data_IF_472612859817
#
_entry.id   IF_472612859817
#
_cell.length_a   1.000
_cell.length_b   1.000
_cell.length_c   1.000
_cell.angle_alpha   90.00
_cell.angle_beta   90.00
_cell.angle_gamma   90.00
#
_symmetry.space_group_name_H-M   'P 1'
#
loop_
_entity.id
_entity.type
_entity.pdbx_description
1 polymer ?
#
# COMPACT_ATOMS: atom_id res chain seq x y z
N UNK A 1 7.24 12.76 -17.90
CA UNK A 1 6.93 11.44 -17.58
C UNK A 1 7.27 11.70 -15.88
N UNK A 2 8.58 11.71 -15.74
CA UNK A 2 8.92 11.55 -14.16
C UNK A 2 8.79 12.59 -13.56
N UNK A 3 8.35 13.98 -13.60
CA UNK A 3 7.53 14.99 -13.09
C UNK A 3 5.82 14.99 -13.08
N UNK A 4 5.30 14.09 -13.86
CA UNK A 4 4.32 14.05 -13.75
C UNK A 4 3.38 12.71 -12.82
N UNK A 5 4.55 11.84 -12.74
CA UNK A 5 4.20 10.09 -12.31
C UNK A 5 4.63 10.20 -10.55
N UNK A 6 5.99 10.75 -10.72
CA UNK A 6 6.80 10.24 -9.20
C UNK A 6 6.39 11.30 -8.20
N UNK A 7 6.39 12.69 -7.85
CA UNK A 7 6.64 13.62 -6.98
C UNK A 7 5.06 14.26 -6.40
N UNK A 8 3.82 14.07 -7.67
CA UNK A 8 2.66 14.40 -7.06
C UNK A 8 1.59 13.73 -5.98
N UNK A 9 2.35 12.75 -5.12
CA UNK A 9 1.80 12.19 -4.14
C UNK A 9 2.09 13.03 -2.97
N UNK A 10 1.32 12.19 -1.90
CA UNK A 10 1.97 12.76 -0.34
C UNK A 10 3.65 12.62 0.07
N UNK A 11 4.39 11.51 -0.62
CA UNK A 11 5.62 11.18 0.10
C UNK A 11 5.63 10.49 0.80
N UNK A 12 4.70 10.09 1.68
CA UNK A 12 4.57 9.37 3.09
C UNK A 12 5.82 8.16 3.00
N UNK A 13 5.54 7.79 2.04
CA UNK A 13 6.88 6.18 2.40
C UNK A 13 8.12 6.94 1.62
N UNK A 14 8.83 7.78 1.28
CA UNK A 14 9.74 8.52 1.32
C UNK A 14 10.05 9.14 2.02
N UNK A 15 8.92 10.19 2.78
CA UNK A 15 9.76 10.59 3.75
C UNK A 15 9.95 9.60 4.95
N UNK A 16 9.15 8.21 5.39
CA UNK A 16 9.19 7.41 6.50
C UNK A 16 10.76 7.34 6.35
N UNK A 17 11.62 6.69 5.45
CA UNK A 17 12.82 6.62 5.23
C UNK A 17 13.70 7.77 5.95
N UNK A 18 13.75 8.58 5.99
CA UNK A 18 14.22 10.15 6.74
C UNK A 18 13.90 10.26 8.20
N UNK A 19 12.61 9.66 8.42
CA UNK A 19 12.07 9.82 9.89
C UNK A 19 12.73 8.74 10.33
N UNK A 20 12.46 7.41 10.40
CA UNK A 20 13.03 6.16 10.96
C UNK A 20 14.32 6.46 10.91
N UNK A 21 15.48 6.92 9.68
CA UNK A 21 16.83 6.37 9.84
C UNK A 21 16.44 8.07 11.20
N UNK A 22 16.25 9.30 11.17
CA UNK A 22 16.30 9.57 12.66
C UNK A 22 16.17 9.24 13.62
N UNK A 23 14.71 8.61 13.78
CA UNK A 23 14.70 8.02 15.02
C UNK A 23 15.77 6.38 15.44
N UNK A 24 15.90 6.13 14.80
CA UNK A 24 17.16 4.98 14.56
C UNK A 24 18.73 5.77 15.19
N UNK A 25 18.51 6.55 15.01
CA UNK A 25 19.96 7.89 15.53
C UNK A 25 19.62 8.58 16.98
N UNK A 26 18.54 7.94 17.44
CA UNK A 26 18.43 8.69 18.82
C UNK A 26 17.77 10.30 18.56
N UNK A 27 17.55 10.68 17.38
CA UNK A 27 17.38 11.46 16.89
C UNK A 27 18.35 12.96 17.14
N UNK A 28 19.44 12.39 16.59
CA UNK A 28 20.67 13.41 16.46
C UNK A 28 20.37 13.74 15.37
N UNK A 29 21.48 14.90 15.52
CA UNK A 29 21.22 16.02 13.65
C UNK A 29 21.49 15.18 12.67
N UNK A 30 21.59 14.67 11.83
CA UNK A 30 21.52 14.14 10.80
C UNK A 30 22.75 15.17 9.83
N UNK A 31 23.75 14.29 9.31
CA UNK A 31 24.25 15.02 8.25
C UNK A 31 24.06 15.32 6.91
N UNK A 32 24.59 15.97 6.19
CA UNK A 32 23.57 16.35 4.57
C UNK A 32 23.91 15.36 3.60
N UNK A 33 24.79 14.78 4.22
CA UNK A 33 25.34 13.39 3.65
C UNK A 33 24.04 12.09 3.92
N UNK A 34 23.56 12.22 4.83
CA UNK A 34 22.77 11.59 5.62
C UNK A 34 21.31 11.27 5.22
N UNK A 35 20.99 12.67 5.08
CA UNK A 35 19.34 13.14 5.39
C UNK A 35 19.46 13.42 3.41
N UNK A 36 20.31 13.34 2.62
CA UNK A 36 20.61 12.76 0.81
C UNK A 36 20.37 11.40 1.14
N UNK A 37 21.54 10.80 1.56
CA UNK A 37 21.03 9.14 1.58
C UNK A 37 19.40 8.86 1.99
N UNK A 38 19.08 9.17 3.01
CA UNK A 38 17.91 8.57 3.16
C UNK A 38 17.01 9.34 2.39
N UNK A 39 16.93 10.12 1.62
CA UNK A 39 16.08 11.30 0.76
C UNK A 39 16.49 9.91 -0.78
N UNK A 40 17.17 9.78 -0.88
CA UNK A 40 17.42 9.14 -2.11
C UNK A 40 16.61 7.74 -1.87
N UNK A 41 17.13 6.78 -1.03
CA UNK A 41 16.44 5.74 -0.54
C UNK A 41 15.05 5.99 -0.60
N UNK A 42 14.24 7.06 0.00
CA UNK A 42 12.79 7.73 0.23
C UNK A 42 12.63 7.65 -1.82
N UNK A 43 12.68 8.12 -2.39
CA UNK A 43 12.76 8.33 -3.96
C UNK A 43 13.12 7.19 -4.56
N UNK A 44 13.73 6.34 -4.50
CA UNK A 44 13.81 4.88 -4.91
C UNK A 44 12.37 4.54 -4.38
N UNK A 45 11.93 4.09 -3.45
CA UNK A 45 10.48 3.69 -2.79
C UNK A 45 9.10 4.20 -4.17
N UNK A 46 9.23 5.86 -3.89
CA UNK A 46 8.24 6.70 -4.60
C UNK A 46 8.17 6.34 -6.15
N UNK A 47 9.61 6.23 -6.57
CA UNK A 47 9.97 5.97 -7.67
C UNK A 47 9.05 4.20 -8.73
N UNK A 48 9.70 3.59 -7.46
CA UNK A 48 8.86 2.00 -7.29
C UNK A 48 7.29 2.14 -7.16
N UNK A 49 7.00 2.89 -6.29
CA UNK A 49 5.37 2.97 -6.67
C UNK A 49 4.67 3.85 -7.44
N UNK A 50 5.36 4.61 -8.39
CA UNK A 50 4.95 5.36 -9.38
C UNK A 50 5.23 4.23 -10.70
N UNK A 51 6.15 3.61 -10.73
CA UNK A 51 6.23 2.39 -11.65
C UNK A 51 4.82 1.22 -11.72
N UNK A 52 4.56 1.12 -10.08
CA UNK A 52 3.26 -0.16 -10.26
C UNK A 52 2.28 0.53 -10.59
N UNK A 53 1.99 2.02 -10.11
CA UNK A 53 0.78 2.95 -10.42
C UNK A 53 0.46 3.15 -12.31
N UNK A 54 1.74 3.53 -12.60
CA UNK A 54 1.67 3.88 -14.08
C UNK A 54 0.56 2.35 -14.43
N UNK A 55 1.44 1.15 -14.23
CA UNK A 55 0.70 0.16 -14.88
C UNK A 55 -0.51 -0.27 -14.25
N UNK A 56 -1.11 0.00 -12.48
CA UNK A 56 -2.12 -0.77 -12.28
C UNK A 56 -3.02 0.34 -13.06
N UNK A 57 -3.08 1.71 -13.18
CA UNK A 57 -3.84 2.64 -13.55
C UNK A 57 -4.37 2.13 -15.07
N UNK A 58 -3.38 1.38 -15.79
CA UNK A 58 -3.59 0.52 -17.15
C UNK A 58 -4.41 -0.50 -16.94
N UNK A 59 -4.08 -1.63 -16.16
CA UNK A 59 -4.65 -2.92 -15.67
C UNK A 59 -6.27 -2.90 -15.45
N UNK A 60 -6.30 -1.59 -14.65
CA UNK A 60 -7.38 -1.63 -13.80
C UNK A 60 -8.22 -0.20 -14.73
N UNK A 61 -7.68 0.48 -15.68
CA UNK A 61 -8.60 1.07 -16.78
C UNK A 61 -9.06 2.33 -16.24
N UNK A 62 -8.27 3.07 -14.97
CA UNK A 62 -8.41 4.17 -13.98
C UNK A 62 -8.43 5.02 -15.27
N UNK A 63 -9.30 6.40 -14.23
CA UNK A 63 -9.20 8.07 -15.69
C UNK A 63 -8.54 8.97 -14.43
N UNK A 64 -8.63 8.78 -13.46
CA UNK A 64 -7.85 9.69 -13.10
C UNK A 64 -7.11 9.36 -11.67
N UNK A 65 -5.98 9.98 -11.35
CA UNK A 65 -4.50 9.43 -10.40
C UNK A 65 -4.57 10.93 -10.14
N UNK A 66 -4.31 11.41 -8.51
CA UNK A 66 -3.53 12.68 -7.56
C UNK A 66 -4.30 13.95 -8.81
N UNK A 67 -5.62 13.58 -8.59
CA UNK A 67 -6.32 15.21 -9.01
C UNK A 67 -5.78 15.47 -10.76
N UNK A 68 -5.09 14.47 -11.13
CA UNK A 68 -4.74 14.44 -13.22
C UNK A 68 -5.21 13.57 -13.62
N UNK A 69 -5.29 13.44 -15.09
CA UNK A 69 -5.98 11.91 -15.67
C UNK A 69 -4.71 11.36 -15.34
N UNK A 70 -4.98 9.78 -15.26
CA UNK A 70 -4.01 9.25 -15.35
C UNK A 70 -2.97 8.83 -16.94
N UNK A 71 -1.81 8.94 -17.03
CA UNK A 71 -0.27 8.63 -17.58
C UNK A 71 -1.08 8.32 -19.20
N UNK A 72 -1.10 7.53 -18.88
CA UNK A 72 -1.36 6.47 -20.31
C UNK A 72 -2.86 7.07 -21.05
N UNK A 73 -4.03 7.89 -20.45
CA UNK A 73 -4.87 8.37 -20.93
C UNK A 73 -4.58 9.84 -21.34
N UNK A 74 -3.92 10.16 -21.36
CA UNK A 74 -2.75 11.66 -22.06
C UNK A 74 -3.24 11.33 -23.73
N UNK A 75 -3.54 11.88 -24.64
CA UNK A 75 -3.46 12.04 -25.73
C UNK A 75 -2.54 11.75 -26.89
N UNK A 76 -1.16 12.60 -26.32
CA UNK A 76 -0.19 12.20 -27.13
C UNK A 76 0.99 10.71 -25.90
N UNK A 77 0.56 10.21 -24.90
CA UNK A 77 0.89 8.89 -24.36
C UNK A 77 0.42 7.73 -24.56
N UNK A 78 -0.52 6.94 -24.19
CA UNK A 78 -1.30 6.34 -24.57
C UNK A 78 -0.64 5.25 -23.93
N UNK A 79 -0.22 3.95 -25.01
CA UNK A 79 0.50 3.13 -24.43
C UNK A 79 1.81 2.99 -23.82
N UNK A 80 2.44 4.02 -24.50
CA UNK A 80 3.57 4.17 -24.00
C UNK A 80 4.09 4.05 -22.75
N UNK A 81 2.75 4.76 -22.09
CA UNK A 81 2.90 4.72 -20.35
C UNK A 81 3.13 2.96 -19.98
N UNK A 82 2.96 2.27 -21.15
CA UNK A 82 4.04 0.55 -19.84
C UNK A 82 5.30 0.98 -20.37
N UNK A 83 6.18 1.29 -20.97
CA UNK A 83 7.68 1.50 -21.87
C UNK A 83 7.93 2.74 -20.57
N UNK A 84 7.14 3.92 -20.25
CA UNK A 84 7.42 4.73 -19.60
C UNK A 84 7.63 4.07 -17.91
N UNK A 85 6.48 3.14 -17.52
CA UNK A 85 6.85 1.89 -15.94
C UNK A 85 7.80 1.78 -15.87
N UNK A 86 8.21 0.70 -17.33
CA UNK A 86 9.26 -0.61 -16.82
C UNK A 86 10.62 0.93 -16.74
N UNK A 87 10.66 2.43 -17.42
CA UNK A 87 11.73 3.36 -16.86
C UNK A 87 11.94 3.69 -15.63
N UNK A 88 11.05 3.62 -15.32
CA UNK A 88 10.74 4.23 -13.80
C UNK A 88 11.19 3.03 -12.82
N UNK A 89 10.91 2.04 -12.82
CA UNK A 89 11.48 0.69 -12.28
C UNK A 89 13.41 1.21 -13.05
N UNK A 90 13.70 0.64 -13.76
CA UNK A 90 15.19 1.23 -14.26
C UNK A 90 15.88 2.01 -13.67
N UNK A 91 15.12 3.28 -12.96
CA UNK A 91 15.92 4.48 -12.54
C UNK A 91 16.03 4.14 -10.84
N UNK A 92 15.82 2.90 -10.44
CA UNK A 92 15.97 2.75 -8.98
C UNK A 92 17.19 2.42 -8.97
N UNK A 93 17.53 1.11 -9.97
CA UNK A 93 18.70 0.65 -10.18
C UNK A 93 20.19 1.75 -10.30
N UNK A 94 19.27 2.94 -11.52
CA UNK A 94 20.44 3.92 -11.36
C UNK A 94 20.90 4.33 -10.02
N UNK A 95 19.44 5.15 -9.27
CA UNK A 95 20.26 5.70 -8.04
C UNK A 95 20.68 4.79 -7.23
N UNK A 96 20.49 3.55 -6.87
CA UNK A 96 21.23 2.92 -5.98
C UNK A 96 22.55 2.61 -5.87
N UNK A 97 22.75 2.27 -7.88
CA UNK A 97 24.44 2.75 -8.40
C UNK A 97 24.88 3.59 -8.23
N UNK A 98 24.66 4.81 -8.18
CA UNK A 98 25.16 6.25 -8.12
C UNK A 98 25.58 6.25 -6.75
N UNK A 99 24.69 6.34 -5.87
CA UNK A 99 24.91 6.85 -4.58
C UNK A 99 25.08 5.70 -3.62
N UNK A 100 24.94 4.46 -3.98
CA UNK A 100 25.48 3.59 -2.64
C UNK A 100 26.25 2.73 -3.21
N UNK A 101 26.94 2.38 -4.08
CA UNK A 101 27.47 1.07 -4.42
C UNK A 101 29.00 0.99 -4.00
N UNK A 102 29.16 2.19 -3.00
CA UNK A 102 30.59 1.69 -2.28
C UNK A 102 30.09 1.27 -0.71
N UNK A 103 28.99 1.93 -0.59
CA UNK A 103 28.18 1.05 0.17
C UNK A 103 28.79 -0.32 0.93
N UNK A 104 28.76 -0.50 2.23
CA UNK A 104 29.14 -2.22 2.57
C UNK A 104 27.69 -2.58 2.32
N UNK A 105 26.50 -2.49 2.42
CA UNK A 105 25.08 -2.43 2.72
C UNK A 105 24.07 -2.22 1.11
N UNK A 106 25.36 -2.18 0.05
CA UNK A 106 24.86 -2.17 -1.32
C UNK A 106 24.02 -3.39 -2.08
N UNK A 107 24.76 -4.37 -1.77
CA UNK A 107 23.97 -5.42 -1.95
C UNK A 107 22.32 -5.99 -2.05
N UNK A 108 22.49 -5.63 -0.40
CA UNK A 108 21.56 -6.05 0.31
C UNK A 108 20.13 -4.90 -0.15
N UNK A 109 20.60 -3.76 -0.48
CA UNK A 109 19.61 -2.38 -1.06
C UNK A 109 19.02 -3.23 -2.12
N UNK A 110 20.34 -3.64 -3.19
CA UNK A 110 19.52 -4.13 -4.19
C UNK A 110 18.92 -5.97 -4.22
N UNK A 111 18.84 -6.18 -3.54
CA UNK A 111 18.36 -7.95 -3.32
C UNK A 111 16.59 -7.49 -2.63
N UNK A 112 17.00 -6.20 -1.33
CA UNK A 112 15.61 -5.49 -0.57
C UNK A 112 14.30 -5.00 -1.43
N UNK A 113 15.09 -4.40 -2.47
CA UNK A 113 14.10 -3.46 -3.95
C UNK A 113 13.86 -4.56 -4.49
N UNK A 114 14.73 -5.71 -5.53
CA UNK A 114 14.11 -6.80 -6.03
C UNK A 114 13.35 -7.76 -5.93
N UNK A 115 13.30 -7.66 -3.86
CA UNK A 115 12.55 -8.93 -3.44
C UNK A 115 11.08 -7.89 -3.21
N UNK A 116 11.21 -6.71 -2.77
CA UNK A 116 10.04 -6.28 -2.53
C UNK A 116 8.99 -5.96 -3.59
N UNK A 117 9.84 -5.53 -4.75
CA UNK A 117 9.30 -5.72 -6.33
C UNK A 117 8.64 -6.79 -6.32
N UNK A 118 9.27 -8.13 -5.98
CA UNK A 118 8.60 -9.57 -7.07
C UNK A 118 7.11 -9.45 -5.73
N UNK A 119 7.62 -9.47 -4.64
CA UNK A 119 6.32 -9.29 -3.43
C UNK A 119 5.37 -8.54 -3.98
N UNK A 120 5.74 -7.35 -4.48
CA UNK A 120 4.37 -6.48 -5.01
C UNK A 120 4.02 -6.84 -6.11
N UNK A 121 4.59 -7.29 -7.40
CA UNK A 121 4.39 -8.23 -8.37
C UNK A 121 3.11 -9.07 -8.31
N UNK A 122 4.13 -10.00 -7.44
CA UNK A 122 3.30 -11.39 -6.70
C UNK A 122 1.48 -10.72 -6.57
N UNK A 123 1.20 -9.89 -5.51
CA UNK A 123 0.57 -9.42 -4.96
C UNK A 123 -0.82 -8.67 -6.22
N UNK A 124 0.02 -7.95 -7.06
CA UNK A 124 -0.62 -7.58 -8.19
C UNK A 124 -1.38 -9.11 -9.07
N UNK A 125 -0.48 -10.00 -8.54
CA UNK A 125 -0.71 -10.89 -9.95
C UNK A 125 -2.22 -11.84 -9.09
N UNK A 126 -1.95 -12.12 -8.04
CA UNK A 126 -3.08 -12.70 -7.47
C UNK A 126 -3.77 -11.85 -6.94
N UNK A 127 -4.04 -10.39 -7.14
CA UNK A 127 -5.55 -9.24 -7.62
C UNK A 127 -6.72 -9.64 -8.68
N UNK A 128 -5.56 -9.87 -9.19
CA UNK A 128 -5.94 -9.87 -10.85
C UNK A 128 -6.56 -11.43 -11.26
N UNK A 129 -5.78 -12.38 -11.15
CA UNK A 129 -6.30 -13.58 -11.12
C UNK A 129 -7.67 -13.74 -10.25
N UNK A 130 -8.03 -13.19 -9.27
CA UNK A 130 -8.90 -13.21 -8.50
C UNK A 130 -10.25 -12.49 -8.60
N UNK A 131 -9.79 -11.02 -9.51
CA UNK A 131 -10.67 -10.30 -9.65
C UNK A 131 -11.12 -10.19 -11.31
N UNK A 132 -10.02 -10.62 -11.75
CA UNK A 132 -10.12 -10.86 -13.33
C UNK A 132 -10.56 -12.26 -14.15
N UNK A 133 -9.88 -13.04 -13.64
CA UNK A 133 -9.87 -14.71 -14.76
C UNK A 133 -10.97 -15.67 -14.48
N UNK A 134 -11.67 -15.52 -15.24
CA UNK A 134 -12.54 -16.14 -15.32
C UNK A 134 -14.39 -15.75 -14.93
N UNK A 135 -15.05 -16.65 -14.63
CA UNK A 135 -16.79 -16.01 -14.37
C UNK A 135 -16.28 -15.22 -13.01
N UNK A 136 -16.96 -13.87 -13.02
CA UNK A 136 -17.02 -12.86 -11.98
C UNK A 136 -17.97 -13.82 -10.67
N UNK A 137 -17.13 -14.43 -9.65
CA UNK A 137 -17.97 -15.58 -8.74
C UNK A 137 -17.43 -15.01 -7.58
N UNK A 138 -18.16 -14.35 -6.78
CA UNK A 138 -17.89 -13.73 -5.27
C UNK A 138 -17.73 -15.22 -4.15
N UNK A 139 -17.79 -15.90 -4.67
CA UNK A 139 -17.30 -17.30 -3.85
C UNK A 139 -15.85 -17.34 -3.95
N UNK A 140 -15.02 -16.91 -4.82
CA UNK A 140 -13.87 -17.08 -4.72
C UNK A 140 -13.54 -16.12 -3.79
N UNK A 141 -14.38 -15.24 -3.46
CA UNK A 141 -13.35 -13.93 -2.30
C UNK A 141 -13.86 -14.11 -0.87
N UNK A 142 -12.43 -14.50 -0.31
CA UNK A 142 -12.16 -14.86 1.20
C UNK A 142 -11.19 -14.14 1.57
N UNK A 143 -11.64 -14.22 3.21
CA UNK A 143 -10.30 -13.41 4.01
C UNK A 143 -9.17 -13.36 3.87
N UNK A 144 -8.76 -14.71 3.56
CA UNK A 144 -7.58 -15.55 3.85
C UNK A 144 -6.75 -15.03 2.29
N UNK A 145 -7.57 -14.73 1.00
CA UNK A 145 -6.82 -14.24 -0.18
C UNK A 145 -7.33 -12.52 0.01
N UNK A 146 -7.98 -12.28 0.18
CA UNK A 146 -7.88 -10.41 0.49
C UNK A 146 -6.65 -10.42 1.61
N UNK A 147 -6.52 -11.28 2.92
CA UNK A 147 -4.97 -10.71 3.38
C UNK A 147 -3.68 -11.11 2.79
N UNK A 148 -3.95 -12.25 1.82
CA UNK A 148 -2.51 -12.52 1.42
C UNK A 148 -2.70 -11.25 -0.08
N UNK A 149 -3.07 -10.85 -0.94
CA UNK A 149 -3.26 -10.29 -1.78
C UNK A 149 -3.04 -8.51 -0.93
N UNK A 150 -3.68 -7.95 -0.04
CA UNK A 150 -2.78 -6.64 0.64
C UNK A 150 -1.44 -6.71 1.25
N UNK A 151 -1.06 -7.60 2.07
CA UNK A 151 0.16 -8.22 2.08
C UNK A 151 0.99 -7.96 1.02
N UNK A 152 0.92 -8.88 -0.03
CA UNK A 152 2.00 -8.92 -0.98
C UNK A 152 1.97 -7.46 -1.62
N UNK A 153 0.74 -7.16 -1.94
CA UNK A 153 0.20 -5.78 -2.92
C UNK A 153 0.66 -4.75 -2.44
N UNK A 154 0.59 -4.25 -1.12
CA UNK A 154 0.50 -3.12 -0.22
C UNK A 154 1.81 -3.07 0.63
N UNK A 155 1.52 -4.46 1.45
CA UNK A 155 2.14 -4.10 3.01
C UNK A 155 3.60 -3.75 2.84
N UNK A 156 4.37 -4.41 2.16
CA UNK A 156 5.93 -4.91 2.00
C UNK A 156 6.48 -3.93 1.64
N UNK A 157 6.38 -3.21 0.06
CA UNK A 157 6.23 -1.63 -0.38
C UNK A 157 6.18 -0.66 0.19
N UNK A 158 5.09 -0.36 0.89
CA UNK A 158 4.41 0.36 1.66
C UNK A 158 5.17 1.25 3.26
N UNK A 159 5.01 -0.39 4.13
CA UNK A 159 5.30 -0.20 5.19
C UNK A 159 6.68 -0.72 5.69
N UNK A 160 7.32 -2.42 5.16
CA UNK A 160 8.72 -2.58 5.51
C UNK A 160 9.31 -2.18 4.55
N UNK A 161 9.29 -1.49 3.44
CA UNK A 161 10.49 -1.33 2.79
C UNK A 161 11.20 0.57 3.14
N UNK A 162 10.46 1.25 3.35
CA UNK A 162 10.89 2.17 3.96
C UNK A 162 12.01 2.46 4.98
N UNK A 163 11.52 1.45 6.32
CA UNK A 163 12.06 0.56 7.56
C UNK A 163 13.46 -0.01 7.27
N UNK A 164 13.08 -0.94 6.66
CA UNK A 164 14.39 -1.67 5.99
C UNK A 164 15.20 -0.85 5.23
N UNK A 165 14.98 -0.09 4.49
CA UNK A 165 15.69 1.12 3.95
C UNK A 165 16.78 1.83 5.24
N UNK A 166 16.65 1.89 5.97
CA UNK A 166 16.53 2.73 7.50
C UNK A 166 17.35 1.98 7.52
N UNK A 167 17.05 1.02 8.41
CA UNK A 167 18.14 -0.67 8.90
C UNK A 167 19.15 -0.32 8.06
N UNK A 168 19.45 -0.65 6.74
CA UNK A 168 20.43 -1.03 6.45
C UNK A 168 21.29 0.44 6.45
N UNK A 169 21.16 1.44 6.30
CA UNK A 169 22.02 2.43 6.59
C UNK A 169 22.10 2.91 7.65
N UNK A 170 21.64 2.62 8.60
CA UNK A 170 21.94 2.34 9.93
C UNK A 170 22.70 1.70 10.65
N UNK A 171 23.54 0.27 9.42
CA UNK A 171 23.94 -0.81 9.71
C UNK A 171 24.06 -1.75 10.37
N UNK A 172 22.27 -2.13 10.23
CA UNK A 172 21.82 -3.27 10.86
C UNK A 172 21.65 -4.50 9.53
N UNK A 173 21.62 -5.57 10.45
CA UNK A 173 21.39 -6.84 9.33
C UNK A 173 19.80 -7.10 9.64
N UNK A 174 18.99 -7.21 8.56
CA UNK A 174 17.79 -7.30 8.46
C UNK A 174 17.17 -8.68 9.12
N UNK A 175 18.22 -9.72 8.61
CA UNK A 175 17.59 -11.26 9.70
C UNK A 175 17.50 -11.24 10.91
N UNK A 176 17.65 -10.18 11.23
CA UNK A 176 17.36 -9.82 13.31
C UNK A 176 16.14 -9.14 13.55
N UNK A 177 15.34 -8.43 12.45
CA UNK A 177 14.88 -7.75 12.54
C UNK A 177 13.16 -8.31 11.75
N UNK A 178 13.10 -9.75 11.79
CA UNK A 178 11.88 -10.25 11.49
C UNK A 178 10.72 -9.82 12.52
N UNK A 179 10.98 -9.43 13.09
CA UNK A 179 9.80 -9.33 13.77
C UNK A 179 9.54 -7.65 13.80
N UNK A 180 10.14 -7.09 13.54
CA UNK A 180 9.92 -5.59 12.82
C UNK A 180 9.24 -5.68 11.57
N UNK A 181 9.99 -6.27 10.98
CA UNK A 181 8.86 -7.09 9.02
C UNK A 181 7.36 -7.30 9.66
N UNK A 182 7.47 -8.42 10.89
CA UNK A 182 6.33 -8.88 10.88
C UNK A 182 5.08 -7.99 11.10
N UNK A 183 5.76 -6.83 12.16
CA UNK A 183 5.38 -5.88 12.73
C UNK A 183 4.30 -5.05 11.58
N UNK A 184 5.05 -4.61 11.13
CA UNK A 184 5.01 -3.53 9.51
C UNK A 184 4.13 -3.95 8.62
N UNK A 185 3.77 -5.77 8.33
CA UNK A 185 3.38 -6.02 7.48
C UNK A 185 1.92 -6.10 8.08
N UNK A 186 1.80 -6.13 9.50
CA UNK A 186 0.11 -5.90 10.11
C UNK A 186 -0.11 -4.90 9.97
N UNK A 187 0.94 -3.76 10.50
CA UNK A 187 0.53 -2.53 9.87
C UNK A 187 0.02 -2.21 8.57
N UNK A 188 0.40 -3.01 7.92
CA UNK A 188 -0.02 -2.30 6.07
C UNK A 188 -1.43 -3.02 5.47
N UNK A 189 -1.53 -4.62 6.77
CA UNK A 189 -2.94 -4.74 5.99
C UNK A 189 -3.72 -4.19 7.08
N UNK A 190 -3.83 -3.76 8.12
CA UNK A 190 -4.36 -2.46 8.56
C UNK A 190 -4.77 -1.38 7.70
N UNK A 191 -3.87 -0.70 7.37
CA UNK A 191 -3.90 0.85 6.32
C UNK A 191 -4.55 0.31 5.48
N UNK A 192 -4.19 -1.01 4.62
CA UNK A 192 -5.09 -1.26 3.31
C UNK A 192 -7.11 -1.69 3.93
N UNK A 193 -6.99 -2.37 4.43
CA UNK A 193 -8.40 -2.11 5.08
C UNK A 193 -9.00 -1.02 5.80
N UNK A 194 -8.51 0.02 6.07
CA UNK A 194 -8.77 1.17 6.04
C UNK A 194 -9.41 1.98 4.60
N UNK A 195 -8.07 1.86 3.75
CA UNK A 195 -8.75 2.12 2.38
C UNK A 195 -9.56 1.77 1.42
N UNK A 196 -9.73 0.28 1.76
CA UNK A 196 -10.80 -0.18 1.32
C UNK A 196 -12.06 0.18 1.84
N UNK A 197 -12.45 1.07 3.27
CA UNK A 197 -13.58 1.06 4.07
C UNK A 197 -13.89 2.69 3.58
N UNK A 198 -12.67 3.45 3.28
CA UNK A 198 -12.96 4.55 3.39
C UNK A 198 -13.38 4.99 1.77
N UNK A 199 -12.57 4.21 0.69
CA UNK A 199 -13.41 3.72 -0.57
C UNK A 199 -14.56 3.54 -0.83
N UNK A 200 -15.25 3.14 0.28
CA UNK A 200 -16.51 2.82 0.27
C UNK A 200 -17.61 4.11 0.84
N UNK A 201 -17.17 3.92 2.05
CA UNK A 201 -17.65 5.52 2.78
C UNK A 201 -17.29 6.90 2.93
N UNK A 202 -16.55 7.25 2.25
CA UNK A 202 -15.45 8.64 2.35
C UNK A 202 -16.13 9.19 1.07
N UNK A 203 -16.18 10.70 1.00
CA UNK A 203 -16.67 11.31 0.03
C UNK A 203 -15.31 11.54 -0.85
N UNK A 204 -15.52 11.40 -2.19
CA UNK A 204 -14.92 11.09 -3.13
C UNK A 204 -13.91 12.48 -3.05
N UNK A 205 -13.96 13.72 -2.79
CA UNK A 205 -13.59 15.45 -2.69
C UNK A 205 -12.57 15.12 -1.92
N UNK A 206 -12.43 13.93 -0.78
CA UNK A 206 -11.83 13.98 0.23
C UNK A 206 -10.63 12.70 0.08
N UNK A 207 -11.16 11.45 -0.60
CA UNK A 207 -10.12 10.56 -1.01
C UNK A 207 -9.23 11.23 -2.38
N UNK A 208 -9.64 12.58 -3.25
CA UNK A 208 -9.28 12.78 -4.51
C UNK A 208 -8.93 11.77 -5.71
N UNK A 209 -9.79 11.08 -5.71
CA UNK A 209 -10.40 9.72 -6.68
C UNK A 209 -11.77 9.37 -6.76
N UNK A 210 -12.69 9.07 -7.69
CA UNK A 210 -13.76 8.65 -7.50
C UNK A 210 -13.23 7.29 -7.55
N UNK A 211 -14.14 6.60 -5.93
CA UNK A 211 -14.26 5.00 -5.74
C UNK A 211 -14.21 4.17 -7.06
N UNK A 212 -13.52 3.21 -7.42
CA UNK A 212 -14.02 2.00 -8.81
C UNK A 212 -13.44 1.16 -7.69
N UNK A 213 -13.65 0.75 -6.51
CA UNK A 213 -13.40 0.05 -5.70
C UNK A 213 -14.37 -0.78 -4.85
N UNK A 214 -14.98 -1.31 -6.37
CA UNK A 214 -16.15 -2.54 -5.65
C UNK A 214 -16.11 -3.64 -6.09
N UNK A 215 -14.79 -3.78 -5.94
CA UNK A 215 -13.62 -5.23 -6.37
C UNK A 215 -12.82 -5.50 -5.56
N UNK A 216 -13.11 -7.02 -4.92
CA UNK A 216 -12.41 -7.51 -4.38
C UNK A 216 -11.75 -6.78 -2.86
N UNK A 217 -12.73 -6.12 -2.53
CA UNK A 217 -12.24 -4.60 -0.78
C UNK A 217 -12.56 -5.87 0.48
N UNK A 218 -11.94 -5.40 1.56
CA UNK A 218 -12.24 -5.96 2.57
C UNK A 218 -13.55 -6.17 3.40
N UNK A 219 -14.47 -4.94 2.29
CA UNK A 219 -15.91 -5.13 2.58
C UNK A 219 -16.84 -6.46 2.13
N UNK A 220 -16.49 -6.52 0.95
CA UNK A 220 -17.45 -7.34 0.15
C UNK A 220 -16.66 -8.69 1.25
N UNK A 221 -15.78 -8.98 1.17
CA UNK A 221 -15.34 -10.26 2.44
C UNK A 221 -16.16 -10.53 3.46
N UNK A 222 -15.90 -9.48 3.94
CA UNK A 222 -16.72 -9.18 5.58
C UNK A 222 -18.83 -9.52 5.05
N UNK A 223 -18.89 -8.62 4.02
CA UNK A 223 -20.43 -8.84 3.60
C UNK A 223 -20.50 -10.43 3.65
N UNK A 224 -19.54 -10.91 2.92
CA UNK A 224 -19.94 -12.66 2.75
C UNK A 224 -20.14 -13.49 4.03
N UNK A 225 -19.38 -13.15 4.63
CA UNK A 225 -19.27 -13.40 6.19
C UNK A 225 -20.70 -13.75 7.06
N UNK A 226 -21.22 -12.71 6.69
CA UNK A 226 -22.22 -12.44 7.25
C UNK A 226 -23.73 -12.41 6.99
N UNK A 227 -24.17 -12.36 5.58
CA UNK A 227 -25.24 -12.28 5.09
C UNK A 227 -26.20 -13.51 5.14
N UNK A 228 -27.48 -13.01 5.43
CA UNK A 228 -28.07 -14.42 5.03
C UNK A 228 -28.45 -14.60 3.49
N UNK A 229 -28.91 -15.57 3.06
CA UNK A 229 -29.25 -16.02 1.45
C UNK A 229 -30.30 -14.98 0.44
N UNK A 230 -30.48 -14.15 1.22
CA UNK A 230 -31.34 -12.94 0.52
C UNK A 230 -30.34 -12.07 0.19
N UNK A 231 -29.64 -11.50 1.39
CA UNK A 231 -28.43 -10.33 1.19
C UNK A 231 -27.50 -11.15 -0.03
N UNK A 232 -27.00 -12.07 0.38
CA UNK A 232 -26.06 -13.38 -0.39
C UNK A 232 -26.59 -12.54 -2.24
N UNK A 233 -27.51 -13.66 -1.98
CA UNK A 233 -28.08 -13.55 -3.60
C UNK A 233 -28.26 -11.94 -4.35
N UNK A 234 -28.39 -11.15 -3.63
CA UNK A 234 -28.63 -9.26 -3.77
C UNK A 234 -27.24 -9.04 -3.36
N UNK A 235 -25.84 -9.49 -3.60
CA UNK A 235 -25.02 -8.83 -3.36
C UNK A 235 -24.42 -10.00 -4.65
N UNK A 236 -24.63 -10.69 -4.90
CA UNK A 236 -23.85 -11.22 -6.39
C UNK A 236 -24.40 -10.93 -7.50
N UNK A 237 -26.03 -10.22 -7.51
CA UNK A 237 -26.85 -9.88 -8.16
C UNK A 237 -26.03 -8.17 -8.88
N UNK A 238 -25.51 -7.61 -7.91
CA UNK A 238 -25.17 -6.19 -7.85
C UNK A 238 -23.69 -6.08 -7.94
N UNK A 239 -23.07 -6.97 -7.44
CA UNK A 239 -21.53 -6.52 -7.40
C UNK A 239 -20.77 -6.40 -8.27
N UNK A 240 -19.64 -5.87 -8.67
CA UNK A 240 -18.89 -5.32 -10.26
C UNK A 240 -19.70 -4.85 -11.13
N UNK A 241 -21.03 -4.41 -10.83
CA UNK A 241 -21.29 -3.12 -12.09
C UNK A 241 -21.66 -2.07 -11.77
N UNK A 242 -20.89 -1.63 -13.19
CA UNK A 242 -20.79 -0.03 -12.79
C UNK A 242 -22.07 0.86 -13.07
N UNK A 243 -22.85 0.30 -12.91
CA UNK A 243 -24.50 1.06 -13.10
C UNK A 243 -25.06 1.26 -11.38
N UNK A 244 -25.17 2.94 -11.14
CA UNK A 244 -25.21 3.45 -10.35
C UNK A 244 -25.94 2.98 -9.07
N UNK A 245 -27.20 2.46 -9.42
CA UNK A 245 -28.21 1.54 -8.70
C UNK A 245 -27.72 0.72 -8.25
N UNK A 246 -27.29 -0.16 -8.83
CA UNK A 246 -26.61 -1.94 -8.52
C UNK A 246 -25.53 -1.21 -7.05
N UNK A 247 -25.00 -0.29 -7.50
CA UNK A 247 -23.52 0.13 -6.50
C UNK A 247 -24.25 1.38 -5.06
N UNK A 248 -25.82 1.50 -5.04
CA UNK A 248 -26.18 2.02 -4.36
C UNK A 248 -27.48 0.94 -3.43
N UNK A 249 -27.72 0.02 -4.27
CA UNK A 249 -28.21 -1.25 -3.34
C UNK A 249 -27.05 -2.01 -2.70
N UNK A 250 -25.41 -1.71 -3.16
CA UNK A 250 -24.56 -2.72 -2.32
C UNK A 250 -24.11 -1.82 -1.29
N UNK A 251 -24.14 -0.46 -0.97
CA UNK A 251 -24.03 0.55 -0.01
C UNK A 251 -25.37 0.12 1.01
N UNK A 252 -25.85 0.39 0.53
CA UNK A 252 -27.54 -0.07 1.16
C UNK A 252 -27.11 -1.01 2.16
N UNK A 253 -26.80 -2.29 1.08
CA UNK A 253 -26.46 -3.59 2.38
C UNK A 253 -25.31 -3.43 2.77
N UNK A 254 -24.47 -3.22 3.06
CA UNK A 254 -23.34 -2.69 4.12
C UNK A 254 -23.59 -2.10 5.22
N UNK A 255 -24.56 -0.93 4.91
CA UNK A 255 -25.61 -0.19 6.01
C UNK A 255 -26.15 -1.12 6.53
N UNK A 256 -26.86 -1.76 5.99
CA UNK A 256 -27.61 -2.89 7.01
C UNK A 256 -26.78 -3.81 7.75
N UNK A 257 -26.13 -4.81 6.72
CA UNK A 257 -24.92 -5.23 7.45
C UNK A 257 -24.43 -4.57 8.57
N UNK A 258 -24.34 -3.14 9.06
CA UNK A 258 -23.73 -2.66 10.02
C UNK A 258 -22.18 -2.98 10.02
N UNK A 259 -21.08 -2.92 8.46
CA UNK A 259 -20.08 -3.21 8.06
C UNK A 259 -18.82 -1.60 8.74
N UNK A 260 -19.88 -0.51 9.14
CA UNK A 260 -19.30 0.73 10.07
C UNK A 260 -18.69 -0.32 11.42
N UNK A 261 -19.85 -0.54 12.09
CA UNK A 261 -19.54 -1.37 13.31
C UNK A 261 -18.20 -2.33 13.38
N UNK A 262 -18.44 -3.15 12.26
CA UNK A 262 -17.48 -4.37 11.96
C UNK A 262 -15.87 -3.49 11.98
N UNK A 263 -15.81 -2.35 10.94
CA UNK A 263 -14.73 -1.72 10.83
C UNK A 263 -14.13 -1.20 11.79
N UNK A 264 -15.01 -0.66 12.38
CA UNK A 264 -14.61 0.32 14.02
C UNK A 264 -14.07 -0.44 14.87
N UNK A 265 -14.69 -1.84 15.55
CA UNK A 265 -14.22 -2.73 16.32
C UNK A 265 -12.80 -3.57 15.11
N UNK A 266 -12.81 -3.70 14.31
CA UNK A 266 -11.05 -4.56 13.61
C UNK A 266 -10.57 -3.00 13.86
N UNK A 267 -10.48 -1.93 13.86
CA UNK A 267 -9.72 -0.91 13.72
C UNK A 267 -8.96 -0.91 15.47
N UNK A 268 -10.13 -1.09 16.57
CA UNK A 268 -10.16 -0.90 17.38
C UNK A 268 -8.91 -2.28 18.31
N UNK A 269 -9.30 -3.44 17.37
CA UNK A 269 -8.44 -4.28 17.69
C UNK A 269 -6.74 -4.90 17.43
N UNK A 270 -6.86 -3.83 15.84
CA UNK A 270 -5.67 -3.88 15.17
C UNK A 270 -4.87 -2.74 16.03
N UNK A 271 -5.27 -1.88 16.22
CA UNK A 271 -4.54 -0.70 16.83
C UNK A 271 -4.33 -1.58 18.51
N UNK A 272 -4.84 -2.13 19.18
CA UNK A 272 -4.41 -2.86 20.51
C UNK A 272 -3.41 -3.89 20.00
N UNK A 273 -3.45 -4.68 19.42
CA UNK A 273 -2.45 -6.09 19.07
C UNK A 273 -1.21 -4.98 18.52
N UNK A 274 -1.61 -4.03 17.83
CA UNK A 274 -0.33 -3.41 17.25
C UNK A 274 0.66 -2.67 18.24
N UNK A 275 0.34 -2.12 19.09
CA UNK A 275 0.49 -1.07 20.30
C UNK A 275 1.21 -2.48 21.47
N UNK A 276 0.86 -3.59 21.18
CA UNK A 276 1.25 -4.38 22.28
C UNK A 276 2.36 -5.05 22.10
N UNK A 277 2.84 -5.25 20.32
CA UNK A 277 3.34 -5.92 19.80
C UNK A 277 4.52 -5.03 19.79
N UNK A 278 4.41 -3.56 19.04
CA UNK A 278 5.39 -2.63 19.27
C UNK A 278 5.89 -2.63 20.82
N UNK A 279 5.18 -2.51 21.79
CA UNK A 279 5.67 -2.13 23.42
C UNK A 279 6.67 -3.34 23.65
N UNK A 280 6.53 -4.62 23.21
CA UNK A 280 7.08 -5.73 23.27
C UNK A 280 8.77 -5.74 23.04
N UNK A 281 8.83 -5.07 21.58
CA UNK A 281 9.99 -5.27 21.11
C UNK A 281 11.51 -4.63 22.02
N UNK A 282 12.16 -4.95 22.25
CA UNK A 282 13.41 -5.00 22.85
C UNK A 282 14.34 -3.36 22.79
N UNK A 283 14.24 -3.07 21.56
CA UNK A 283 14.89 -1.52 21.09
C UNK A 283 13.66 -0.60 21.28
N UNK A 284 13.97 0.62 21.76
CA UNK A 284 13.64 1.70 21.69
C UNK A 284 13.27 2.65 20.78
N UNK A 285 14.76 2.31 20.14
CA UNK A 285 14.59 3.39 18.83
C UNK A 285 13.75 2.65 18.16
N UNK A 286 13.87 1.67 17.86
CA UNK A 286 12.54 0.84 16.92
C UNK A 286 11.27 1.11 17.22
N UNK A 287 10.81 0.67 18.50
CA UNK A 287 9.54 1.03 18.89
C UNK A 287 9.18 2.69 18.44
N UNK A 288 9.86 3.62 18.90
CA UNK A 288 9.83 4.85 18.05
C UNK A 288 9.42 4.89 16.97
N UNK A 289 10.06 4.41 15.83
CA UNK A 289 9.79 4.25 14.12
C UNK A 289 8.35 3.90 14.02
N UNK A 290 8.51 2.38 14.90
CA UNK A 290 6.83 1.87 14.65
C UNK A 290 5.87 2.22 15.18
N UNK A 291 5.61 3.50 15.98
CA UNK A 291 4.76 4.67 17.36
C UNK A 291 4.79 5.34 15.72
N UNK A 292 6.03 5.86 15.67
CA UNK A 292 5.64 6.90 13.82
C UNK A 292 4.86 6.85 13.17
N UNK A 293 5.13 5.44 12.29
CA UNK A 293 3.94 4.61 11.34
C UNK A 293 2.80 4.46 12.07
N UNK A 294 2.34 4.02 13.22
CA UNK A 294 1.19 3.39 13.42
C UNK A 294 0.60 4.83 13.83
N UNK A 295 0.87 5.80 14.33
CA UNK A 295 0.66 7.34 14.84
C UNK A 295 -0.15 7.96 13.20
N UNK A 296 0.64 8.16 12.12
CA UNK A 296 0.23 8.49 10.39
C UNK A 296 -1.04 7.78 10.46
N UNK A 297 -1.03 6.55 10.86
CA UNK A 297 -2.05 5.70 9.67
C UNK A 297 -3.64 5.32 10.72
N UNK A 298 -3.23 5.42 12.22
CA UNK A 298 -4.60 5.30 12.80
C UNK A 298 -5.59 6.69 12.73
N UNK A 299 -7.19 5.78 13.05
CA UNK A 299 -8.05 7.08 12.63
C UNK A 299 -7.96 7.75 11.56
N UNK A 300 -7.15 7.77 10.46
CA UNK A 300 -6.38 8.70 9.51
C UNK A 300 -8.48 8.78 8.86
N UNK A 301 -8.49 9.71 8.26
CA UNK A 301 -9.66 10.07 7.16
C UNK A 301 -9.47 10.20 5.62
N UNK A 302 -8.32 9.91 5.28
CA UNK A 302 -8.26 10.13 3.98
C UNK A 302 -6.43 9.53 3.80
#
# INVERSE_FOLDING_TARGET
MLDYNVPGGKLNRGLSVIDSYSLLNDGRELTSEEIFQASALGWCIEWLQAYFLVLDDIMDNSHTRRGQPCWYKLPEVGMIAVNDGILLRNHITRILKNHFRAKPYYVDLLDLFNEVEFQTASGQMIDLITTIVGEKDLSKYSLPIHRRIVQYKTAYYSFYLPVACALLMAGENLDKHVDVKNILIEMGIYFQVQDDYLDCFADPEVLGKIGTDIQCSWLVVKALEVCNEEQKKLLYENYGKDDPECIAKIKALYNDLKLEEVFLEYEKKSYEKLTSSIAAHPSKAVQAVLHSFLGKIYKRQK
#
